data_IF_239095036011
#
_entry.id   IF_239095036011
#
_cell.length_a   1.000
_cell.length_b   1.000
_cell.length_c   1.000
_cell.angle_alpha   90.00
_cell.angle_beta   90.00
_cell.angle_gamma   90.00
#
_symmetry.space_group_name_H-M   'P 1'
#
loop_
_entity.id
_entity.type
_entity.pdbx_description
1 polymer ?
#
# COMPACT_ATOMS: atom_id res chain seq x y z
N UNK A 1 27.24 -9.00 18.10
CA UNK A 1 26.46 -8.82 16.86
C UNK A 1 25.58 -7.52 17.67
N UNK A 2 25.48 -5.97 16.62
CA UNK A 2 24.48 -5.16 17.46
C UNK A 2 22.95 -5.74 16.53
N UNK A 3 22.05 -5.95 17.23
CA UNK A 3 20.79 -6.50 17.00
C UNK A 3 20.15 -4.72 16.42
N UNK A 4 20.14 -4.08 15.13
CA UNK A 4 19.53 -3.47 14.83
C UNK A 4 17.80 -3.29 15.49
N UNK A 5 17.46 -2.18 16.13
CA UNK A 5 16.07 -2.73 16.58
C UNK A 5 15.18 -2.83 15.91
N UNK A 6 15.11 -2.11 14.17
CA UNK A 6 14.56 -1.32 13.80
C UNK A 6 14.40 -0.29 13.74
N UNK A 7 13.64 0.56 12.99
CA UNK A 7 12.60 1.81 13.19
C UNK A 7 11.55 1.32 13.86
N UNK A 8 11.53 0.93 15.20
CA UNK A 8 10.39 0.12 15.25
C UNK A 8 9.19 0.37 16.20
N UNK A 9 9.08 2.41 16.63
CA UNK A 9 7.68 2.84 17.27
C UNK A 9 7.55 4.10 16.17
N UNK A 10 7.75 4.13 15.05
CA UNK A 10 6.70 5.76 14.23
C UNK A 10 5.57 5.00 14.41
N UNK A 11 4.51 5.74 15.75
CA UNK A 11 3.28 5.00 15.70
C UNK A 11 2.38 5.75 14.62
N UNK A 12 2.63 6.51 13.43
CA UNK A 12 2.28 7.18 12.71
C UNK A 12 1.78 6.16 11.55
N UNK A 13 3.06 5.17 11.40
CA UNK A 13 2.32 3.82 10.59
C UNK A 13 2.33 2.90 10.83
N UNK A 14 1.47 2.73 12.26
CA UNK A 14 0.69 1.90 12.72
C UNK A 14 -0.29 1.49 11.86
N UNK A 15 -0.39 -0.37 11.82
CA UNK A 15 -1.48 -0.81 10.36
C UNK A 15 -1.24 -0.31 9.23
N UNK A 16 -0.10 0.49 8.10
CA UNK A 16 0.24 0.79 7.30
C UNK A 16 1.02 -0.54 6.69
N UNK A 17 0.50 -1.56 5.86
CA UNK A 17 0.79 -2.67 5.21
C UNK A 17 2.86 -2.27 4.62
N UNK A 18 2.31 -1.47 4.19
CA UNK A 18 4.20 -0.92 3.75
C UNK A 18 5.14 -0.02 4.30
N UNK A 19 4.34 0.41 5.34
CA UNK A 19 5.10 1.94 5.69
C UNK A 19 5.66 1.26 7.38
N UNK A 20 5.08 0.58 7.85
CA UNK A 20 5.60 0.02 9.35
C UNK A 20 6.92 -0.78 8.67
N UNK A 21 7.95 -0.87 9.46
CA UNK A 21 8.85 -1.66 9.11
C UNK A 21 8.90 -3.65 10.22
N UNK A 22 7.86 -2.68 10.80
CA UNK A 22 7.71 -4.12 11.70
C UNK A 22 6.85 -5.37 10.43
N UNK A 23 6.23 -4.70 9.34
CA UNK A 23 5.37 -5.69 8.83
C UNK A 23 6.35 -6.42 7.31
N UNK A 24 7.47 -5.84 7.16
CA UNK A 24 7.95 -6.51 5.65
C UNK A 24 9.02 -6.61 5.27
N UNK A 25 9.96 -6.07 6.15
CA UNK A 25 11.47 -6.71 5.86
C UNK A 25 12.31 -7.67 6.77
N UNK A 26 12.35 -8.77 6.87
CA UNK A 26 13.60 -9.73 7.46
C UNK A 26 14.76 -8.98 7.67
N UNK A 27 15.24 -8.27 8.61
CA UNK A 27 16.81 -7.59 8.20
C UNK A 27 17.86 -8.69 8.59
N UNK A 28 18.03 -9.71 7.52
CA UNK A 28 19.29 -10.38 7.70
C UNK A 28 20.55 -8.97 7.80
N UNK A 29 21.86 -9.53 8.46
CA UNK A 29 22.74 -8.27 8.15
C UNK A 29 23.23 -7.65 7.46
N UNK A 30 22.76 -8.12 5.89
CA UNK A 30 23.36 -7.58 4.38
C UNK A 30 22.56 -6.41 4.40
N UNK A 31 20.95 -6.43 4.97
CA UNK A 31 19.94 -5.44 4.30
C UNK A 31 20.34 -4.24 5.41
N UNK A 32 20.79 -4.31 6.49
CA UNK A 32 21.12 -3.32 7.45
C UNK A 32 21.36 -1.90 7.03
N UNK A 33 22.87 -1.99 5.86
CA UNK A 33 22.86 -0.73 5.27
C UNK A 33 22.04 0.09 4.47
N UNK A 34 21.39 -0.87 3.80
CA UNK A 34 20.20 -0.52 3.11
C UNK A 34 19.27 0.68 3.94
N UNK A 35 18.89 0.04 5.49
CA UNK A 35 17.87 0.58 5.84
C UNK A 35 18.45 1.62 6.34
N UNK A 36 19.98 1.68 7.09
CA UNK A 36 20.76 3.18 7.61
C UNK A 36 20.95 4.47 6.70
N UNK A 37 21.21 4.20 5.38
CA UNK A 37 21.15 4.33 3.97
C UNK A 37 20.14 5.24 3.74
N UNK A 38 18.86 4.18 3.47
CA UNK A 38 17.85 4.76 3.25
C UNK A 38 17.13 5.76 4.51
N UNK A 39 17.06 5.88 6.36
CA UNK A 39 16.61 6.38 7.37
C UNK A 39 17.20 7.53 6.97
N UNK A 40 18.65 7.43 6.47
CA UNK A 40 19.73 8.97 6.37
C UNK A 40 19.15 9.93 5.52
N UNK A 41 18.45 9.04 4.38
CA UNK A 41 18.14 9.67 3.06
C UNK A 41 17.06 10.81 3.26
N UNK A 42 16.00 9.65 3.96
CA UNK A 42 14.72 10.94 4.62
C UNK A 42 14.80 11.59 5.77
N UNK A 43 15.67 11.61 6.56
CA UNK A 43 15.99 12.49 7.33
C UNK A 43 16.40 13.82 6.63
N UNK A 44 17.39 13.66 5.77
CA UNK A 44 17.91 14.41 4.63
C UNK A 44 16.93 15.28 4.01
N UNK A 45 15.39 14.47 3.87
CA UNK A 45 14.76 15.08 2.73
C UNK A 45 14.77 14.46 1.37
N UNK A 46 16.12 13.56 0.96
CA UNK A 46 16.84 13.16 -0.52
C UNK A 46 15.88 12.49 -0.98
N UNK A 47 14.97 12.91 -1.70
CA UNK A 47 13.82 12.20 -2.60
C UNK A 47 14.62 10.97 -3.69
N UNK A 48 15.04 12.12 -4.65
CA UNK A 48 16.39 11.66 -6.06
C UNK A 48 17.01 10.22 -5.14
N UNK A 49 17.89 10.67 -4.14
CA UNK A 49 18.33 9.33 -3.89
C UNK A 49 17.65 8.38 -3.48
N UNK A 50 16.58 8.63 -2.48
CA UNK A 50 15.63 7.58 -2.24
C UNK A 50 15.13 6.66 -3.81
N UNK A 51 14.62 7.43 -4.65
CA UNK A 51 14.09 6.92 -5.79
C UNK A 51 15.30 6.05 -7.04
N UNK A 52 16.19 6.02 -6.64
CA UNK A 52 17.43 5.48 -7.57
C UNK A 52 17.47 4.63 -6.90
N UNK A 53 17.68 4.35 -4.97
CA UNK A 53 18.05 2.98 -4.67
C UNK A 53 16.74 2.01 -5.24
N UNK A 54 15.34 3.23 -5.40
CA UNK A 54 13.90 2.47 -5.09
C UNK A 54 14.26 1.22 -7.05
N UNK A 55 14.96 2.53 -7.80
CA UNK A 55 15.37 1.83 -9.11
C UNK A 55 16.40 0.79 -9.47
N UNK A 56 17.14 0.45 -8.34
CA UNK A 56 18.32 -0.03 -8.29
C UNK A 56 17.61 -1.10 -7.34
N UNK A 57 16.42 -1.38 -6.63
CA UNK A 57 16.16 -2.74 -6.36
C UNK A 57 16.08 -2.59 -5.07
N UNK A 58 16.43 -1.82 -4.04
CA UNK A 58 16.34 -1.49 -2.94
C UNK A 58 15.17 -1.42 -2.33
N UNK A 59 14.28 -2.03 -1.37
CA UNK A 59 13.27 -2.93 -0.93
C UNK A 59 13.13 -1.19 0.50
N UNK A 60 14.44 -1.36 0.81
CA UNK A 60 14.36 -0.21 2.13
C UNK A 60 14.21 0.84 1.79
N UNK A 61 14.46 1.02 0.76
CA UNK A 61 14.45 2.36 0.34
C UNK A 61 13.20 2.98 -0.68
N UNK A 62 12.16 2.14 -0.64
CA UNK A 62 10.73 2.13 -1.49
C UNK A 62 9.98 2.66 -0.16
N UNK A 63 9.70 1.97 1.03
CA UNK A 63 9.17 2.23 2.35
C UNK A 63 9.84 3.47 2.79
N UNK A 64 11.20 4.16 2.59
CA UNK A 64 11.50 5.13 3.11
C UNK A 64 10.65 6.67 1.80
N UNK A 65 10.53 5.94 0.45
CA UNK A 65 10.41 6.51 -0.43
C UNK A 65 8.80 7.21 -0.12
N UNK A 66 8.35 5.89 0.48
CA UNK A 66 6.71 6.32 0.58
C UNK A 66 6.24 6.50 1.78
N UNK A 67 7.13 7.39 2.84
CA UNK A 67 6.66 7.49 4.19
C UNK A 67 7.06 8.96 3.62
N UNK A 68 8.71 9.20 2.94
CA UNK A 68 8.63 10.95 2.52
C UNK A 68 7.04 11.53 1.69
N UNK A 69 6.82 10.61 0.49
CA UNK A 69 5.81 11.22 -0.39
C UNK A 69 4.04 11.24 0.94
N UNK A 70 4.05 10.20 1.69
CA UNK A 70 2.87 10.16 2.30
C UNK A 70 2.62 11.51 3.79
N UNK A 71 3.81 11.71 4.07
CA UNK A 71 4.08 13.13 5.09
C UNK A 71 4.13 14.19 4.40
N UNK A 72 4.67 13.95 2.88
CA UNK A 72 4.46 15.67 2.41
C UNK A 72 2.84 15.56 1.13
N UNK A 73 2.29 14.52 1.40
CA UNK A 73 0.70 14.69 1.38
C UNK A 73 1.30 14.86 -0.77
N UNK A 74 1.84 14.28 -0.95
CA UNK A 74 2.57 14.03 -2.52
C UNK A 74 1.90 12.72 -3.69
N UNK A 75 0.11 13.32 -2.89
CA UNK A 75 -0.87 12.60 -3.92
C UNK A 75 -0.39 11.71 -5.18
N UNK A 76 -0.48 12.96 -6.10
CA UNK A 76 0.45 12.75 -7.71
C UNK A 76 1.52 11.82 -7.81
N UNK A 77 2.16 11.64 -7.00
CA UNK A 77 3.98 10.87 -7.31
C UNK A 77 3.88 9.86 -6.31
N UNK A 78 2.68 9.57 -5.78
CA UNK A 78 2.24 8.22 -5.09
C UNK A 78 1.31 7.45 -6.46
N UNK A 79 0.80 8.06 -6.84
CA UNK A 79 0.04 7.47 -7.99
C UNK A 79 1.31 7.16 -9.40
N UNK A 80 1.74 8.34 -9.96
CA UNK A 80 3.17 8.18 -10.95
C UNK A 80 3.88 6.51 -10.25
N UNK A 81 4.02 6.34 -9.37
CA UNK A 81 5.24 5.59 -8.55
C UNK A 81 3.88 4.30 -8.73
N UNK A 82 3.05 4.33 -8.70
CA UNK A 82 2.14 3.21 -8.96
C UNK A 82 1.74 2.58 -10.19
N UNK A 83 1.57 3.97 -10.86
CA UNK A 83 1.04 3.88 -12.37
C UNK A 83 2.43 3.02 -13.15
N UNK A 84 3.51 3.23 -12.73
CA UNK A 84 4.99 2.80 -12.73
C UNK A 84 5.34 1.32 -12.88
N UNK A 85 4.07 0.64 -12.16
CA UNK A 85 3.49 -0.93 -11.81
C UNK A 85 4.13 -1.56 -10.51
N UNK A 86 4.88 -0.18 -10.09
CA UNK A 86 4.56 -0.95 -8.23
C UNK A 86 3.58 -0.83 -7.76
N UNK A 87 3.06 -2.09 -7.64
CA UNK A 87 1.87 -2.36 -7.05
C UNK A 87 2.19 -1.48 -5.14
N UNK A 88 3.06 -2.06 -4.49
CA UNK A 88 2.82 -1.34 -3.50
C UNK A 88 3.01 0.09 -3.24
N UNK A 89 3.25 0.96 -4.26
CA UNK A 89 2.66 2.26 -4.11
C UNK A 89 0.99 2.54 -4.36
N UNK A 90 0.67 1.89 -5.08
CA UNK A 90 -1.17 1.41 -4.93
C UNK A 90 -1.37 1.20 -4.04
N UNK A 91 -1.11 0.35 -3.20
CA UNK A 91 -1.56 0.04 -1.50
C UNK A 91 -1.61 1.07 -1.06
N UNK A 92 -0.31 1.46 -0.79
CA UNK A 92 0.12 3.13 0.30
C UNK A 92 -1.07 3.77 -0.42
N UNK A 93 -1.22 4.42 -1.70
CA UNK A 93 -2.30 5.51 -1.72
C UNK A 93 -3.46 4.91 -1.49
N UNK A 94 -4.18 4.03 -1.36
CA UNK A 94 -5.47 3.29 -0.87
C UNK A 94 -5.28 3.62 0.40
N UNK A 95 -4.30 3.14 1.10
CA UNK A 95 -4.47 2.98 2.42
C UNK A 95 -4.79 4.83 3.08
N UNK A 96 -3.66 5.31 2.08
CA UNK A 96 -3.83 6.77 2.33
C UNK A 96 -5.28 7.28 2.44
N UNK A 97 -5.77 7.19 1.32
CA UNK A 97 -7.55 7.48 1.13
C UNK A 97 -8.41 7.04 2.50
N UNK A 98 -8.02 6.25 2.44
CA UNK A 98 -8.70 5.01 3.81
C UNK A 98 -8.76 5.67 4.84
N UNK A 99 -7.43 6.01 5.32
CA UNK A 99 -7.52 6.98 6.89
C UNK A 99 -8.02 7.95 6.72
N UNK A 100 -7.77 8.76 6.02
CA UNK A 100 -8.48 10.10 5.45
C UNK A 100 -10.12 10.22 5.22
N UNK A 101 -10.80 9.22 5.53
CA UNK A 101 -12.02 9.14 4.58
C UNK A 101 -12.88 9.34 3.66
N UNK A 102 -11.56 9.79 2.88
CA UNK A 102 -11.96 10.23 1.43
C UNK A 102 -12.44 9.04 0.28
N UNK A 103 -13.40 8.12 0.39
CA UNK A 103 -13.97 7.85 -0.19
C UNK A 103 -14.18 8.36 -2.26
N UNK A 104 -14.36 9.56 -1.81
CA UNK A 104 -14.52 9.90 -3.48
C UNK A 104 -13.25 9.87 -4.08
N UNK A 105 -12.06 10.13 -2.93
CA UNK A 105 -10.45 10.15 -4.25
C UNK A 105 -10.44 8.68 -4.01
N UNK A 106 -10.89 7.88 -3.08
CA UNK A 106 -10.30 6.44 -2.72
C UNK A 106 -10.99 5.98 -4.76
N UNK A 107 -12.26 6.45 -4.98
CA UNK A 107 -13.01 5.66 -5.99
C UNK A 107 -12.40 6.26 -7.37
N UNK A 108 -11.79 7.41 -7.29
CA UNK A 108 -10.83 8.06 -8.49
C UNK A 108 -9.72 7.12 -8.52
N UNK A 109 -9.03 6.74 -7.41
CA UNK A 109 -7.78 6.31 -7.93
C UNK A 109 -8.26 4.67 -8.47
N UNK A 110 -9.32 4.11 -7.69
CA UNK A 110 -9.42 2.40 -8.30
C UNK A 110 -10.44 2.74 -10.27
N UNK A 111 -10.64 4.05 -10.39
CA UNK A 111 -10.50 3.70 -12.00
C UNK A 111 -9.40 4.09 -12.66
N UNK A 112 -8.47 3.92 -12.27
CA UNK A 112 -7.10 4.21 -12.65
C UNK A 112 -6.07 2.95 -12.36
N UNK A 113 -6.78 2.60 -11.23
CA UNK A 113 -5.14 1.47 -10.57
C UNK A 113 -6.30 0.43 -9.78
N UNK A 114 -6.76 -0.43 -10.52
CA UNK A 114 -8.39 -1.44 -10.29
C UNK A 114 -7.88 -2.13 -8.83
N UNK A 115 -6.80 -1.99 -8.58
CA UNK A 115 -6.07 -3.01 -7.26
C UNK A 115 -6.64 -2.15 -6.30
N UNK A 116 -6.77 -0.90 -6.33
CA UNK A 116 -7.32 0.03 -4.71
C UNK A 116 -8.72 -0.15 -4.57
N UNK A 117 -9.64 -0.68 -5.34
CA UNK A 117 -10.94 -1.09 -5.48
C UNK A 117 -10.76 -2.66 -4.00
N UNK A 118 -10.40 -2.97 -3.53
CA UNK A 118 -9.70 -4.17 -2.75
C UNK A 118 -10.20 -2.85 -1.15
N UNK A 119 -9.31 -1.76 -1.36
CA UNK A 119 -9.77 -1.14 0.08
C UNK A 119 -10.73 -0.50 0.06
N UNK A 120 -11.54 -0.50 -1.44
CA UNK A 120 -12.42 0.92 -1.87
C UNK A 120 -13.41 -0.06 -0.97
N UNK A 121 -13.83 -1.62 -1.51
CA UNK A 121 -14.49 -2.66 -1.02
C UNK A 121 -14.82 -2.58 0.49
N UNK A 122 -13.65 -2.73 1.23
CA UNK A 122 -13.15 -2.01 2.66
C UNK A 122 -13.58 -1.77 3.17
N UNK A 123 -13.69 -0.50 2.86
CA UNK A 123 -13.82 0.62 3.48
C UNK A 123 -15.59 0.51 3.40
N UNK A 124 -15.97 0.65 2.59
CA UNK A 124 -17.82 0.30 1.96
C UNK A 124 -17.90 -0.90 2.99
N UNK A 125 -17.46 -1.76 3.46
CA UNK A 125 -18.43 -2.41 3.98
C UNK A 125 -18.20 -2.44 5.68
N UNK A 126 -17.18 -1.81 5.81
CA UNK A 126 -16.69 -0.75 7.25
C UNK A 126 -17.65 0.01 7.92
N UNK A 127 -18.39 0.89 6.56
CA UNK A 127 -19.49 1.39 6.68
C UNK A 127 -21.16 0.53 6.46
N UNK A 128 -20.75 -0.30 6.49
CA UNK A 128 -22.24 -1.45 6.58
C UNK A 128 -22.82 -1.04 4.92
N UNK A 129 -22.24 -0.57 4.42
CA UNK A 129 -22.18 -0.64 2.12
C UNK A 129 -21.80 -1.83 1.95
N UNK A 130 -22.53 -2.80 2.52
CA UNK A 130 -22.14 -4.21 1.61
C UNK A 130 -22.21 -4.87 0.38
N UNK A 131 -23.10 -4.69 0.27
CA UNK A 131 -24.16 -4.53 -1.00
C UNK A 131 -23.20 -3.87 -2.10
N UNK A 132 -22.66 -2.46 -2.20
CA UNK A 132 -22.12 -1.82 -2.95
C UNK A 132 -20.42 -2.97 -2.88
N UNK A 133 -19.88 -2.37 -1.51
CA UNK A 133 -18.73 -3.31 -1.34
C UNK A 133 -18.89 -5.04 -2.46
N UNK A 134 -19.74 -5.73 -1.99
CA UNK A 134 -19.39 -6.76 -3.24
C UNK A 134 -19.84 -6.62 -4.50
N UNK A 135 -20.38 -5.60 -5.33
CA UNK A 135 -20.96 -4.78 -6.37
C UNK A 135 -19.08 -4.48 -6.85
N UNK A 136 -18.25 -4.13 -5.86
CA UNK A 136 -16.82 -3.43 -6.36
C UNK A 136 -15.76 -4.94 -6.23
N UNK A 137 -15.85 -5.76 -5.26
CA UNK A 137 -15.26 -6.98 -5.85
C UNK A 137 -16.11 -7.48 -6.72
N UNK A 138 -16.64 -8.17 -7.17
CA UNK A 138 -17.41 -8.50 -8.19
C UNK A 138 -16.60 -7.67 -9.59
N UNK A 139 -16.80 -6.76 -9.89
CA UNK A 139 -16.38 -6.38 -10.78
C UNK A 139 -14.70 -6.39 -11.08
N UNK A 140 -14.03 -6.28 -10.37
CA UNK A 140 -12.15 -6.69 -9.55
C UNK A 140 -12.56 -7.70 -9.92
N UNK A 141 -12.66 -8.81 -9.72
CA UNK A 141 -12.59 -10.27 -10.00
C UNK A 141 -13.21 -10.82 -11.00
N UNK A 142 -13.76 -10.25 -12.18
CA UNK A 142 -14.17 -10.23 -12.86
C UNK A 142 -13.46 -9.87 -14.27
N UNK A 143 -12.68 -8.55 -14.04
CA UNK A 143 -12.12 -7.77 -15.18
C UNK A 143 -10.82 -8.57 -15.38
N UNK A 144 -11.39 -9.08 -17.21
CA UNK A 144 -10.22 -9.65 -18.08
C UNK A 144 -8.71 -8.80 -18.00
N UNK A 145 -9.01 -7.36 -17.81
CA UNK A 145 -8.15 -6.41 -17.58
C UNK A 145 -7.01 -6.93 -16.25
N UNK A 146 -7.74 -6.97 -15.34
CA UNK A 146 -6.66 -6.92 -13.90
C UNK A 146 -5.90 -8.01 -13.89
N UNK A 147 -4.76 -7.74 -13.38
CA UNK A 147 -3.74 -8.97 -12.77
C UNK A 147 -4.33 -10.31 -12.46
N UNK A 148 -3.90 -11.36 -12.55
CA UNK A 148 -4.48 -12.66 -12.56
C UNK A 148 -5.40 -12.78 -10.82
N UNK A 149 -3.55 -12.55 -10.08
CA UNK A 149 -3.87 -12.44 -8.67
C UNK A 149 -4.38 -11.79 -7.78
N UNK A 150 -5.00 -10.48 -8.60
CA UNK A 150 -5.93 -9.53 -7.87
C UNK A 150 -7.31 -9.77 -7.99
N UNK A 151 -7.46 -10.55 -9.02
CA UNK A 151 -9.15 -11.20 -9.50
C UNK A 151 -8.90 -12.09 -8.47
N UNK A 152 -7.94 -12.87 -7.76
CA UNK A 152 -7.97 -14.22 -6.99
C UNK A 152 -8.42 -13.63 -5.74
N UNK A 153 -7.58 -12.69 -5.13
CA UNK A 153 -7.72 -11.90 -4.21
C UNK A 153 -8.82 -11.80 -4.15
N UNK A 154 -9.64 -10.97 -4.43
CA UNK A 154 -11.15 -10.08 -5.03
C UNK A 154 -11.89 -11.59 -4.74
N UNK A 155 -11.98 -12.46 -5.35
CA UNK A 155 -12.96 -13.74 -5.86
C UNK A 155 -12.93 -14.49 -3.93
N UNK A 156 -11.49 -14.47 -3.74
CA UNK A 156 -11.57 -15.43 -2.38
C UNK A 156 -12.37 -13.60 -0.80
N UNK A 157 -11.93 -12.66 -1.11
CA UNK A 157 -13.08 -12.12 -0.23
C UNK A 157 -14.39 -11.89 -0.97
N UNK A 158 -14.92 -12.09 -1.98
CA UNK A 158 -16.12 -11.95 -2.28
C UNK A 158 -16.87 -13.41 -1.62
N UNK A 159 -15.95 -14.83 -1.99
CA UNK A 159 -16.49 -15.93 -1.34
C UNK A 159 -16.71 -15.70 0.37
N UNK A 160 -15.91 -15.41 0.98
CA UNK A 160 -15.46 -14.92 2.65
C UNK A 160 -16.52 -13.94 2.98
N UNK A 161 -16.97 -13.24 2.37
CA UNK A 161 -18.55 -12.15 2.38
C UNK A 161 -19.30 -12.76 2.44
N UNK A 162 -19.62 -13.66 1.18
CA UNK A 162 -21.14 -13.97 1.37
C UNK A 162 -21.53 -15.59 2.01
N UNK A 163 -20.46 -16.06 2.57
CA UNK A 163 -20.58 -17.34 3.10
C UNK A 163 -20.95 -16.61 4.64
N UNK A 164 -20.40 -15.48 5.19
CA UNK A 164 -20.75 -14.93 6.42
C UNK A 164 -22.15 -14.65 6.92
N UNK A 165 -22.99 -14.13 5.75
CA UNK A 165 -23.93 -13.94 5.61
C UNK A 165 -25.41 -15.18 5.24
N UNK A 166 -24.78 -16.09 5.16
CA UNK A 166 -25.74 -17.28 5.36
C UNK A 166 -25.31 -18.00 6.77
N UNK A 167 -24.78 -17.85 7.69
CA UNK A 167 -24.43 -18.26 9.15
C UNK A 167 -25.08 -17.52 10.31
#
# INVERSE_FOLDING_TARGET
MLEYPGDTDDPRYDGWSYLGDRYRCPLADAELNCHHRASRLLAEQRETELRQMVHEGHRCAFVRLMELLVEAGRVESLREVALGGDERAGVTLAEYWVRRGDEAALRRETAVLPRTGLWLAGLLKDRGREREAVEVLTALATDAGADERHRQEAWGLLQRWTKRDES
#
